data_IF_546328748085
#
_entry.id   IF_546328748085
#
_cell.length_a   1.000
_cell.length_b   1.000
_cell.length_c   1.000
_cell.angle_alpha   90.00
_cell.angle_beta   90.00
_cell.angle_gamma   90.00
#
_symmetry.space_group_name_H-M   'P 1'
#
loop_
_entity.id
_entity.type
_entity.pdbx_description
1 polymer ?
#
# COMPACT_ATOMS: atom_id res chain seq x y z
N UNK A 1 1.29 16.55 -18.56
CA UNK A 1 1.84 14.99 -18.41
C UNK A 1 1.14 13.98 -19.66
N UNK A 2 1.71 13.30 -20.62
CA UNK A 2 1.38 12.22 -21.48
C UNK A 2 0.68 10.75 -20.17
N UNK A 3 0.75 9.88 -20.40
CA UNK A 3 0.42 8.65 -19.41
C UNK A 3 1.58 7.78 -19.23
N UNK A 4 2.60 8.00 -20.37
CA UNK A 4 4.40 7.37 -19.78
C UNK A 4 4.79 8.39 -18.60
N UNK A 5 4.53 9.64 -19.13
CA UNK A 5 5.53 10.48 -17.78
C UNK A 5 4.80 9.88 -16.37
N UNK A 6 3.52 10.13 -16.69
CA UNK A 6 2.88 10.00 -14.99
C UNK A 6 2.91 8.31 -14.89
N UNK A 7 3.06 7.81 -15.41
CA UNK A 7 3.88 6.03 -15.17
C UNK A 7 4.89 6.16 -14.84
N UNK A 8 5.93 6.88 -15.35
CA UNK A 8 7.41 7.18 -14.70
C UNK A 8 7.34 7.59 -13.37
N UNK A 9 6.65 8.94 -13.50
CA UNK A 9 6.29 9.69 -12.10
C UNK A 9 5.93 8.56 -10.98
N UNK A 10 4.74 8.19 -11.26
CA UNK A 10 4.30 6.69 -10.23
C UNK A 10 5.72 5.76 -9.36
N UNK A 11 6.32 5.41 -10.90
CA UNK A 11 7.21 4.59 -10.53
C UNK A 11 8.42 4.89 -9.86
N UNK A 12 8.73 6.23 -10.09
CA UNK A 12 9.78 6.88 -8.95
C UNK A 12 9.21 6.84 -7.67
N UNK A 13 8.25 7.72 -7.72
CA UNK A 13 7.70 7.62 -6.50
C UNK A 13 7.62 6.78 -5.55
N UNK A 14 7.37 5.05 -6.24
CA UNK A 14 7.36 3.84 -5.30
C UNK A 14 8.55 3.78 -4.86
N UNK A 15 9.59 3.62 -5.98
CA UNK A 15 10.89 3.39 -5.49
C UNK A 15 11.86 4.03 -4.53
N UNK A 16 11.10 5.57 -4.48
CA UNK A 16 11.78 6.41 -4.01
C UNK A 16 10.82 6.21 -2.21
N UNK A 17 9.59 6.29 -2.41
CA UNK A 17 9.09 5.71 -0.79
C UNK A 17 9.56 4.20 -0.36
N UNK A 18 9.62 3.24 -1.05
CA UNK A 18 10.10 1.72 -1.24
C UNK A 18 11.51 1.53 -0.47
N UNK A 19 12.38 2.49 -1.34
CA UNK A 19 13.85 2.98 -0.46
C UNK A 19 13.76 3.40 0.71
N UNK A 20 13.12 4.57 1.17
CA UNK A 20 13.07 5.90 2.39
C UNK A 20 12.43 4.76 3.62
N UNK A 21 11.29 3.97 3.19
CA UNK A 21 10.80 3.17 3.83
C UNK A 21 11.71 2.05 4.63
N UNK A 22 12.34 1.32 3.33
CA UNK A 22 12.99 0.12 3.64
C UNK A 22 14.46 0.88 4.82
N UNK A 23 15.10 1.97 4.14
CA UNK A 23 16.13 2.63 5.06
C UNK A 23 15.86 2.44 6.35
N UNK A 24 14.50 3.28 6.65
CA UNK A 24 14.01 4.05 7.89
C UNK A 24 13.90 2.09 8.60
N UNK A 25 13.25 1.29 8.09
CA UNK A 25 13.10 0.02 8.61
C UNK A 25 13.88 -0.66 9.21
N UNK A 26 14.82 -0.48 8.47
CA UNK A 26 16.38 -1.50 9.12
C UNK A 26 17.37 -0.28 10.24
N UNK A 27 17.16 0.93 10.16
CA UNK A 27 17.29 1.38 11.22
C UNK A 27 16.72 0.96 12.61
N UNK A 28 15.52 1.24 12.30
CA UNK A 28 14.62 0.56 13.78
C UNK A 28 14.55 -0.58 13.98
N UNK A 29 14.76 -1.65 13.06
CA UNK A 29 15.08 -3.40 13.43
C UNK A 29 16.31 -3.20 14.35
N UNK A 30 17.79 -1.85 14.39
CA UNK A 30 18.51 -2.16 15.08
C UNK A 30 18.23 -1.53 16.51
N UNK A 31 17.04 -0.91 16.71
CA UNK A 31 16.57 -0.55 18.35
C UNK A 31 16.51 -1.23 19.11
N UNK A 32 17.27 -1.14 20.69
CA UNK A 32 16.80 -2.34 20.97
C UNK A 32 15.65 -1.72 22.16
N UNK A 33 14.27 -2.28 22.01
CA UNK A 33 13.63 -2.18 22.21
C UNK A 33 13.11 -3.03 24.04
N UNK A 34 14.00 -3.16 24.07
CA UNK A 34 13.94 -4.46 25.47
C UNK A 34 13.87 -3.91 26.72
N UNK A 35 14.73 -2.52 26.61
CA UNK A 35 15.24 -1.96 27.56
C UNK A 35 13.93 -0.38 27.75
N UNK A 36 13.24 -0.39 26.86
CA UNK A 36 12.52 1.01 26.51
C UNK A 36 10.84 0.70 28.22
N UNK A 37 10.55 1.84 28.12
CA UNK A 37 10.01 2.13 29.28
C UNK A 37 8.53 1.50 28.71
N UNK A 38 8.31 1.02 29.67
CA UNK A 38 6.10 0.31 29.12
C UNK A 38 5.34 0.70 28.24
N UNK A 39 5.62 2.12 28.46
CA UNK A 39 4.48 3.56 27.72
C UNK A 39 5.00 3.34 26.74
N UNK A 40 6.43 3.09 26.33
CA UNK A 40 7.37 3.09 24.63
C UNK A 40 7.19 2.15 23.98
N UNK A 41 7.86 1.38 24.58
CA UNK A 41 8.20 -0.29 24.32
C UNK A 41 6.91 0.14 22.78
N UNK A 42 5.51 0.01 23.20
CA UNK A 42 4.38 -0.61 22.12
C UNK A 42 4.63 0.29 21.01
N UNK A 43 4.70 1.79 20.95
CA UNK A 43 4.54 2.82 19.95
C UNK A 43 5.64 2.65 19.45
N UNK A 44 7.12 2.35 19.29
CA UNK A 44 8.36 2.06 18.72
C UNK A 44 8.42 0.37 18.13
N UNK A 45 7.24 -0.23 18.98
CA UNK A 45 6.99 -1.63 18.09
C UNK A 45 6.22 -1.21 16.92
N UNK A 46 5.23 -0.65 16.85
CA UNK A 46 4.65 -0.05 16.09
C UNK A 46 5.04 0.16 14.77
N UNK A 47 5.88 1.26 15.61
CA UNK A 47 6.67 2.14 14.04
C UNK A 47 7.33 1.46 13.70
N UNK A 48 8.36 0.15 14.11
CA UNK A 48 9.62 -0.26 13.46
C UNK A 48 8.52 -1.77 12.32
N UNK A 49 7.56 -1.79 13.12
CA UNK A 49 6.66 -2.94 12.41
C UNK A 49 5.73 -2.10 10.57
N UNK A 50 5.16 -0.63 11.22
CA UNK A 50 4.79 0.13 10.00
C UNK A 50 5.76 0.42 9.18
N UNK A 51 7.41 0.45 9.11
CA UNK A 51 8.50 0.96 8.53
C UNK A 51 8.82 -0.26 7.55
N UNK A 52 8.74 -1.40 8.19
CA UNK A 52 8.66 -2.60 7.73
C UNK A 52 7.97 -3.28 6.43
N UNK A 53 7.01 -2.80 7.11
CA UNK A 53 5.33 -3.70 6.10
C UNK A 53 5.44 -2.37 4.65
N UNK A 54 5.64 -0.91 5.05
CA UNK A 54 5.38 0.22 4.54
C UNK A 54 5.42 -0.06 2.74
N UNK A 55 7.07 -0.36 2.66
CA UNK A 55 7.38 -1.05 1.22
C UNK A 55 6.83 -2.03 0.46
N UNK A 56 6.45 -3.45 1.20
CA UNK A 56 5.32 -4.18 0.76
C UNK A 56 4.16 -4.03 -0.29
N UNK A 57 3.64 -2.68 1.05
CA UNK A 57 2.09 -1.87 0.76
C UNK A 57 2.25 -0.90 -0.72
N UNK A 58 3.52 -0.24 -0.49
CA UNK A 58 3.65 0.52 -1.94
C UNK A 58 3.67 -0.73 -3.37
N UNK A 59 4.47 -1.62 -2.80
CA UNK A 59 4.63 -2.75 -3.58
C UNK A 59 3.15 -3.28 -4.41
N UNK A 60 2.58 -3.13 -3.90
CA UNK A 60 0.54 -3.68 -3.86
C UNK A 60 0.05 -2.32 -4.66
N UNK A 61 0.22 -1.17 -3.74
CA UNK A 61 -0.50 -0.67 -4.35
C UNK A 61 -0.20 -0.03 -5.60
N UNK A 62 1.56 -0.10 -6.08
CA UNK A 62 1.51 0.00 -7.64
C UNK A 62 1.41 -1.16 -8.84
N UNK A 63 0.69 -2.09 -8.19
CA UNK A 63 0.64 -3.19 -8.88
C UNK A 63 -0.68 -3.31 -9.46
N UNK A 64 -1.52 -2.93 -8.38
CA UNK A 64 -2.98 -2.98 -8.59
C UNK A 64 -3.31 -1.66 -9.08
N UNK A 65 -2.69 -0.39 -9.51
CA UNK A 65 -2.85 0.55 -10.20
C UNK A 65 -2.29 0.61 -11.31
N UNK A 66 -1.63 -0.29 -11.83
CA UNK A 66 -0.64 -0.54 -13.23
C UNK A 66 -1.37 -1.46 -13.69
N UNK A 67 -2.39 -2.57 -13.19
CA UNK A 67 -2.96 -3.38 -13.38
C UNK A 67 -4.69 -3.12 -13.80
N UNK A 68 -5.22 -2.27 -12.71
CA UNK A 68 -6.25 -1.71 -12.99
C UNK A 68 -6.28 -0.50 -14.53
N UNK A 69 -4.99 0.63 -14.43
CA UNK A 69 -4.63 0.82 -16.02
C UNK A 69 -4.52 0.14 -17.03
N UNK A 70 -4.21 -0.98 -17.45
CA UNK A 70 -3.68 -2.25 -18.12
C UNK A 70 -5.15 -2.54 -18.24
N UNK A 71 -5.97 -3.04 -17.27
CA UNK A 71 -7.13 -3.53 -17.76
C UNK A 71 -8.04 -2.61 -18.27
N UNK A 72 -8.33 -1.45 -17.59
CA UNK A 72 -9.08 -0.12 -18.47
C UNK A 72 -8.53 0.01 -19.95
N UNK A 73 -7.09 0.14 -20.25
CA UNK A 73 -6.90 0.42 -21.38
C UNK A 73 -7.08 -0.64 -22.90
N UNK A 74 -7.31 -2.20 -22.08
CA UNK A 74 -7.81 -3.03 -22.66
C UNK A 74 -9.13 -3.63 -22.93
N UNK A 75 -9.83 -3.30 -22.17
CA UNK A 75 -11.23 -3.26 -21.89
C UNK A 75 -12.16 -2.02 -22.41
N UNK A 76 -11.81 -0.54 -22.55
CA UNK A 76 -12.24 -0.16 -23.10
C UNK A 76 -11.84 -0.05 -25.40
N UNK A 77 -12.50 -0.46 -25.34
CA UNK A 77 -13.34 -0.79 -27.41
C UNK A 77 -12.34 1.07 -27.67
N UNK A 78 -11.25 1.09 -28.13
CA UNK A 78 -10.89 1.63 -29.51
C UNK A 78 -11.06 3.13 -29.59
N UNK A 79 -12.13 3.92 -28.80
CA UNK A 79 -12.51 5.47 -28.98
C UNK A 79 -12.02 6.25 -27.61
N UNK A 80 -11.67 5.40 -26.81
CA UNK A 80 -11.78 6.38 -25.39
C UNK A 80 -10.47 6.82 -24.72
N UNK A 81 -9.74 7.86 -24.81
CA UNK A 81 -8.42 7.90 -24.15
C UNK A 81 -8.55 7.31 -23.00
N UNK A 82 -8.31 6.73 -22.70
CA UNK A 82 -7.70 5.99 -20.78
C UNK A 82 -6.58 6.77 -20.69
N UNK A 83 -7.12 7.87 -19.72
CA UNK A 83 -5.68 8.87 -18.68
C UNK A 83 -5.63 8.02 -17.74
N UNK A 84 -4.30 8.28 -17.16
CA UNK A 84 -4.02 7.68 -15.89
C UNK A 84 -4.11 8.41 -15.03
N UNK A 85 -4.84 8.43 -13.74
CA UNK A 85 -5.01 8.90 -12.90
C UNK A 85 -4.31 8.93 -11.51
N UNK A 86 -3.31 10.14 -11.58
CA UNK A 86 -2.38 10.06 -10.41
C UNK A 86 -3.36 10.36 -9.00
N UNK A 87 -4.22 10.93 -9.36
CA UNK A 87 -5.26 11.37 -7.46
C UNK A 87 -5.67 9.78 -7.30
N UNK A 88 -5.96 8.83 -8.08
CA UNK A 88 -6.85 7.82 -7.44
C UNK A 88 -5.17 6.92 -6.69
N UNK A 89 -3.79 6.57 -7.74
CA UNK A 89 -2.67 6.39 -7.45
C UNK A 89 -2.78 6.99 -5.64
N UNK A 90 -2.14 8.06 -5.44
CA UNK A 90 -2.14 8.70 -4.23
C UNK A 90 -3.42 8.42 -3.09
N UNK A 91 -4.40 8.41 -3.47
CA UNK A 91 -5.62 7.82 -2.48
C UNK A 91 -5.56 6.73 -1.94
N UNK A 92 -4.99 5.95 -3.37
CA UNK A 92 -5.34 4.42 -2.57
C UNK A 92 -4.00 4.50 -1.28
N UNK A 93 -2.68 5.19 -2.04
CA UNK A 93 -1.49 5.08 -1.21
C UNK A 93 -1.95 5.23 -0.03
N UNK A 94 -2.31 6.94 0.65
CA UNK A 94 -3.10 7.00 2.13
C UNK A 94 -4.19 6.11 2.56
N UNK A 95 -4.97 5.20 2.19
CA UNK A 95 -6.03 4.41 2.30
C UNK A 95 -5.51 3.54 2.65
N UNK A 96 -4.51 3.06 2.21
CA UNK A 96 -3.70 1.40 2.50
C UNK A 96 -2.61 1.69 3.83
N UNK A 97 -2.03 2.94 4.03
CA UNK A 97 -0.71 3.13 5.06
C UNK A 97 -1.65 3.67 5.99
N UNK A 98 -2.91 4.05 5.53
CA UNK A 98 -4.22 4.35 7.09
C UNK A 98 -4.62 3.09 7.22
N UNK A 99 -5.07 2.14 6.58
CA UNK A 99 -5.32 0.63 7.01
C UNK A 99 -4.64 0.32 7.64
N UNK A 100 -3.26 0.06 7.22
CA UNK A 100 -1.97 -0.62 7.67
C UNK A 100 -1.93 -0.56 9.19
N UNK A 101 -1.73 1.22 9.27
CA UNK A 101 -1.44 1.56 10.86
C UNK A 101 -2.55 0.85 11.49
N UNK A 102 -3.93 1.07 11.63
CA UNK A 102 -5.18 1.09 12.23
C UNK A 102 -4.64 -1.04 12.31
N UNK A 103 -4.63 -1.68 11.45
CA UNK A 103 -4.27 -2.95 11.58
C UNK A 103 -3.04 -3.43 12.83
N UNK A 104 -2.18 -2.90 12.60
CA UNK A 104 -0.79 -3.04 12.98
C UNK A 104 -1.37 -2.75 14.58
N UNK A 105 -2.14 -1.57 14.87
CA UNK A 105 -1.83 -0.50 16.35
C UNK A 105 -3.17 -1.85 17.30
N UNK A 106 -4.65 -2.28 15.99
CA UNK A 106 -5.54 -2.87 16.71
C UNK A 106 -5.07 -4.57 17.13
N UNK A 107 -4.46 -5.09 16.93
CA UNK A 107 -3.90 -6.48 17.06
C UNK A 107 -2.20 -6.49 17.31
N UNK A 108 -2.00 -7.78 18.17
CA UNK A 108 -0.93 -8.30 19.15
C UNK A 108 -0.57 -8.92 17.65
N UNK A 109 1.23 -9.33 17.58
CA UNK A 109 1.84 -9.96 16.61
C UNK A 109 1.30 -11.77 17.40
N UNK A 110 1.22 -12.55 16.42
CA UNK A 110 1.74 -12.26 15.05
C UNK A 110 0.52 -11.99 13.82
N UNK A 111 -0.55 -11.36 14.92
CA UNK A 111 -2.15 -11.50 14.02
C UNK A 111 -1.87 -10.02 13.23
N UNK A 112 -1.49 -9.23 13.24
CA UNK A 112 -1.23 -7.53 12.33
C UNK A 112 -0.27 -8.22 10.82
N UNK A 113 0.56 -8.94 10.78
CA UNK A 113 0.69 -9.13 9.90
C UNK A 113 -0.41 -9.90 9.34
N UNK A 114 -1.21 -10.85 9.76
CA UNK A 114 -1.90 -11.61 8.80
C UNK A 114 -3.54 -10.94 8.75
N UNK A 115 -3.86 -9.94 9.61
CA UNK A 115 -4.98 -9.20 9.42
C UNK A 115 -4.56 -8.28 8.00
N UNK A 116 -3.33 -7.77 8.04
CA UNK A 116 -2.65 -6.21 7.27
C UNK A 116 -2.64 -6.91 5.85
N UNK A 117 -2.08 -8.51 5.95
CA UNK A 117 -2.35 -8.98 4.17
C UNK A 117 -3.71 -9.41 3.92
N UNK A 118 -4.87 -10.03 4.92
CA UNK A 118 -6.14 -10.30 4.58
C UNK A 118 -6.78 -8.84 4.40
N UNK A 119 -6.58 -7.60 4.84
CA UNK A 119 -7.42 -6.47 4.27
C UNK A 119 -6.76 -6.10 3.04
N UNK A 120 -5.47 -6.69 2.27
CA UNK A 120 -4.97 -6.31 1.06
C UNK A 120 -6.11 -7.57 0.20
N UNK A 121 -5.69 -8.91 0.55
CA UNK A 121 -6.31 -9.81 -0.09
C UNK A 121 -8.19 -9.57 -0.37
N UNK A 122 -8.96 -9.27 1.03
CA UNK A 122 -10.19 -8.92 0.88
C UNK A 122 -10.50 -7.67 -0.13
N UNK A 123 -9.81 -6.53 -0.09
CA UNK A 123 -10.32 -5.60 -0.94
C UNK A 123 -9.83 -5.80 -2.04
N UNK A 124 -9.13 -6.80 -2.84
CA UNK A 124 -8.63 -7.07 -3.98
C UNK A 124 -9.54 -7.75 -4.25
N UNK A 125 -10.20 -9.03 -3.75
CA UNK A 125 -11.00 -9.76 -4.12
C UNK A 125 -12.68 -9.40 -3.97
N UNK A 126 -13.05 -8.31 -3.39
CA UNK A 126 -14.69 -7.08 -3.40
C UNK A 126 -14.23 -6.53 -4.28
N UNK A 127 -13.07 -5.80 -4.41
CA UNK A 127 -12.90 -4.84 -5.84
C UNK A 127 -13.40 -5.68 -6.95
N UNK A 128 -12.77 -6.93 -7.61
CA UNK A 128 -13.09 -7.91 -8.36
C UNK A 128 -14.78 -8.10 -8.59
N UNK A 129 -14.71 -8.57 -7.55
CA UNK A 129 -16.25 -9.28 -7.29
C UNK A 129 -17.52 -7.95 -7.62
N UNK A 130 -17.06 -6.74 -7.08
CA UNK A 130 -18.12 -5.61 -7.37
C UNK A 130 -18.35 -5.21 -8.53
N UNK A 131 -17.02 -5.54 -9.79
CA UNK A 131 -16.92 -5.34 -11.44
C UNK A 131 -17.48 -6.94 -12.06
N UNK A 132 -17.86 -7.82 -10.98
CA UNK A 132 -18.90 -9.39 -12.08
C UNK A 132 -20.23 -8.90 -11.70
N UNK A 133 -20.28 -8.04 -10.31
CA UNK A 133 -21.69 -7.94 -10.03
C UNK A 133 -21.97 -6.75 -10.06
N UNK A 134 -22.75 -5.72 -10.88
CA UNK A 134 -22.85 -4.56 -10.95
C UNK A 134 -23.73 -4.54 -8.86
N UNK A 135 -23.96 -3.30 -8.49
CA UNK A 135 -24.57 -3.27 -7.38
C UNK A 135 -26.12 -2.86 -7.87
N UNK A 136 -26.98 -3.48 -6.85
CA UNK A 136 -28.82 -3.65 -7.84
C UNK A 136 -28.50 -1.84 -7.48
#
# INVERSE_FOLDING_TARGET
MNNIEKLVLVTAISLLAIGAFTGVGQYLATVDISAMPNWASPIVSALVQFFTWAPVTFVVIYFRNIMGYIRNWVLKEKNEKVDYDLKRYMGTAFYYLGVFNVALVALPAPYNALAAALTFVVDILLSEYQKIIPPE
#
